data_IF_486920653057
#
_entry.id   IF_486920653057
#
_cell.length_a   1.000
_cell.length_b   1.000
_cell.length_c   1.000
_cell.angle_alpha   90.00
_cell.angle_beta   90.00
_cell.angle_gamma   90.00
#
_symmetry.space_group_name_H-M   'P 1'
#
loop_
_entity.id
_entity.type
_entity.pdbx_description
1 polymer ?
#
# COMPACT_ATOMS: atom_id res chain seq x y z
N UNK A 1 -8.67 -3.25 -24.91
CA UNK A 1 -9.27 -4.00 -23.62
C UNK A 1 -7.79 -4.88 -23.62
N UNK A 2 -7.80 -5.52 -24.18
CA UNK A 2 -6.03 -6.68 -24.08
C UNK A 2 -4.96 -5.41 -23.48
N UNK A 3 -4.49 -4.45 -23.51
CA UNK A 3 -3.77 -3.86 -22.72
C UNK A 3 -4.04 -3.37 -21.23
N UNK A 4 -5.34 -3.05 -20.74
CA UNK A 4 -6.04 -2.48 -19.84
C UNK A 4 -5.86 -4.31 -19.09
N UNK A 5 -6.20 -5.08 -19.66
CA UNK A 5 -6.11 -6.24 -18.79
C UNK A 5 -4.50 -6.90 -18.09
N UNK A 6 -3.48 -6.14 -19.04
CA UNK A 6 -2.09 -6.59 -19.24
C UNK A 6 -1.88 -5.65 -18.01
N UNK A 7 -1.96 -4.49 -17.99
CA UNK A 7 -1.74 -3.33 -17.11
C UNK A 7 -2.15 -4.12 -15.74
N UNK A 8 -3.37 -4.18 -15.53
CA UNK A 8 -4.15 -4.72 -13.82
C UNK A 8 -3.65 -6.24 -13.67
N UNK A 9 -2.74 -6.37 -14.50
CA UNK A 9 -2.42 -7.98 -14.34
C UNK A 9 -0.94 -7.45 -13.63
N UNK A 10 -0.49 -6.83 -14.01
CA UNK A 10 0.91 -6.01 -13.87
C UNK A 10 1.09 -5.38 -12.64
N UNK A 11 -0.31 -4.92 -11.96
CA UNK A 11 -0.26 -4.27 -10.70
C UNK A 11 -0.84 -5.01 -9.67
N UNK A 12 -1.41 -6.54 -9.84
CA UNK A 12 -1.87 -7.49 -9.57
C UNK A 12 -0.70 -7.74 -8.80
N UNK A 13 0.50 -8.42 -9.48
CA UNK A 13 1.82 -8.87 -9.72
C UNK A 13 2.28 -7.79 -8.65
N UNK A 14 2.41 -6.30 -8.85
CA UNK A 14 2.59 -5.44 -7.95
C UNK A 14 3.11 -5.22 -6.30
N UNK A 15 1.35 -5.49 -6.50
CA UNK A 15 1.05 -5.27 -4.71
C UNK A 15 1.47 -6.57 -3.87
N UNK A 16 1.64 -7.70 -5.00
CA UNK A 16 1.88 -9.05 -4.13
C UNK A 16 3.22 -9.02 -3.77
N UNK A 17 4.11 -8.62 -4.56
CA UNK A 17 5.57 -8.16 -4.77
C UNK A 17 6.31 -7.45 -4.00
N UNK A 18 4.99 -6.01 -4.03
CA UNK A 18 4.98 -5.23 -2.62
C UNK A 18 5.07 -5.62 -1.39
N UNK A 19 4.06 -6.74 -1.38
CA UNK A 19 3.47 -7.51 0.11
C UNK A 19 4.13 -8.03 0.90
N UNK A 20 5.13 -8.66 -0.20
CA UNK A 20 5.89 -9.74 0.67
C UNK A 20 7.24 -8.64 1.14
N UNK A 21 8.01 -8.35 -0.03
CA UNK A 21 8.74 -7.05 0.46
C UNK A 21 8.58 -6.45 1.46
N UNK A 22 7.55 -5.80 2.20
CA UNK A 22 7.45 -4.99 3.01
C UNK A 22 7.09 -6.05 4.38
N UNK A 23 6.27 -7.52 4.22
CA UNK A 23 6.25 -8.30 5.25
C UNK A 23 7.62 -8.64 5.32
N UNK A 24 8.52 -8.84 4.83
CA UNK A 24 10.05 -9.21 5.23
C UNK A 24 10.84 -8.06 6.04
N UNK A 25 10.95 -7.12 5.22
CA UNK A 25 11.86 -5.83 5.91
C UNK A 25 10.95 -5.19 7.36
N UNK A 26 10.07 -5.05 7.48
CA UNK A 26 8.86 -4.35 8.26
C UNK A 26 8.88 -5.44 9.69
N UNK A 27 9.31 -5.46 10.79
CA UNK A 27 9.08 -6.95 11.96
C UNK A 27 7.45 -6.64 12.36
N UNK A 28 7.48 -7.97 12.60
CA UNK A 28 5.72 -8.37 13.10
C UNK A 28 4.98 -7.27 13.83
N UNK A 29 6.33 -6.88 15.07
CA UNK A 29 5.73 -5.81 16.11
C UNK A 29 5.42 -4.72 15.75
N UNK A 30 5.81 -4.32 14.93
CA UNK A 30 5.99 -2.68 14.04
C UNK A 30 4.65 -3.19 13.24
N UNK A 31 4.84 -4.22 12.28
CA UNK A 31 3.11 -4.21 11.31
C UNK A 31 2.26 -3.86 11.98
N UNK A 32 2.07 -4.54 13.35
CA UNK A 32 0.95 -4.71 14.19
C UNK A 32 0.88 -2.93 14.74
N UNK A 33 1.56 -2.42 15.31
CA UNK A 33 1.55 -1.15 15.84
C UNK A 33 0.98 0.05 14.68
N UNK A 34 1.71 -0.55 12.78
CA UNK A 34 1.04 -0.03 12.66
C UNK A 34 -0.16 0.27 12.00
N UNK A 35 -0.58 -1.19 11.87
CA UNK A 35 -2.05 -1.64 11.74
C UNK A 35 -3.14 -1.09 12.71
N UNK A 36 -2.62 -1.00 14.03
CA UNK A 36 -3.43 -0.66 15.34
C UNK A 36 -3.93 1.18 14.54
N UNK A 37 -2.53 1.77 14.59
CA UNK A 37 -2.70 3.10 14.33
C UNK A 37 -3.29 3.50 12.50
N UNK A 38 -3.10 2.86 11.75
CA UNK A 38 -3.88 2.95 10.38
C UNK A 38 -5.39 2.86 10.38
N UNK A 39 -6.23 1.23 10.86
CA UNK A 39 -7.02 0.88 11.36
C UNK A 39 -7.95 1.49 11.95
N UNK A 40 -7.73 1.95 12.84
CA UNK A 40 -8.38 2.72 14.53
C UNK A 40 -9.10 3.26 13.92
N UNK A 41 -9.50 3.82 13.09
CA UNK A 41 -10.98 4.13 12.54
C UNK A 41 -11.27 4.60 11.27
N UNK A 42 -12.41 3.48 10.64
CA UNK A 42 -11.73 3.47 9.23
C UNK A 42 -12.53 4.88 8.99
N UNK A 43 -12.70 6.12 9.21
CA UNK A 43 -13.08 6.93 8.69
C UNK A 43 -11.89 7.79 8.11
N UNK A 44 -10.79 7.56 9.24
CA UNK A 44 -9.63 8.16 9.68
C UNK A 44 -8.54 7.53 8.09
N UNK A 45 -8.52 6.56 7.98
CA UNK A 45 -7.79 5.36 7.14
C UNK A 45 -8.16 5.67 6.08
N UNK A 46 -9.83 5.86 5.55
CA UNK A 46 -10.39 6.41 3.88
C UNK A 46 -10.05 8.07 4.16
N UNK A 47 -9.80 8.60 4.79
CA UNK A 47 -9.28 9.82 4.60
C UNK A 47 -7.87 10.34 4.17
N UNK A 48 -7.20 9.35 5.01
CA UNK A 48 -5.24 9.52 5.04
C UNK A 48 -4.91 8.67 3.31
N UNK A 49 -5.86 7.64 3.48
CA UNK A 49 -5.43 7.07 1.89
C UNK A 49 -6.10 7.48 0.73
N UNK A 50 -7.18 8.83 0.62
CA UNK A 50 -7.27 9.83 0.10
C UNK A 50 -6.60 10.66 -0.18
N UNK A 51 -5.94 11.28 1.00
CA UNK A 51 -4.59 12.30 0.24
C UNK A 51 -3.64 11.86 0.02
N UNK A 52 -3.13 10.50 0.65
CA UNK A 52 -1.78 9.95 0.06
C UNK A 52 -1.84 9.42 -1.47
N UNK A 53 -3.35 9.22 -1.71
CA UNK A 53 -3.12 8.80 -2.49
C UNK A 53 -3.02 10.22 -4.17
N UNK A 54 -3.83 11.13 -3.47
CA UNK A 54 -4.12 12.46 -4.39
C UNK A 54 -2.62 13.15 -4.15
N UNK A 55 -1.45 12.80 -2.90
CA UNK A 55 -0.39 13.61 -3.15
C UNK A 55 0.28 12.39 -4.14
N UNK A 56 0.72 11.39 -4.20
CA UNK A 56 1.17 10.36 -5.12
C UNK A 56 0.95 10.93 -6.37
N UNK A 57 -0.32 10.54 -6.65
CA UNK A 57 -0.66 11.33 -7.97
C UNK A 57 -0.30 12.39 -8.34
N UNK A 58 -0.52 13.34 -7.94
CA UNK A 58 -0.09 14.79 -8.18
C UNK A 58 1.10 15.19 -8.17
N UNK A 59 2.41 14.38 -7.01
CA UNK A 59 3.55 13.89 -7.42
C UNK A 59 4.08 13.70 -8.70
N UNK A 60 3.68 12.89 -9.04
CA UNK A 60 3.84 11.98 -10.19
C UNK A 60 3.60 12.43 -11.46
N UNK A 61 2.40 13.50 -11.34
CA UNK A 61 1.91 13.86 -12.37
C UNK A 61 2.66 15.39 -12.63
N UNK A 62 3.27 16.16 -11.63
CA UNK A 62 4.54 17.14 -11.61
C UNK A 62 5.53 16.84 -12.18
N UNK A 63 6.27 15.36 -11.90
CA UNK A 63 7.80 15.04 -11.79
C UNK A 63 7.14 14.70 -13.81
N UNK A 64 6.19 14.07 -13.93
CA UNK A 64 6.23 13.60 -15.35
C UNK A 64 5.63 14.50 -16.76
N UNK A 65 4.66 15.30 -16.17
CA UNK A 65 5.12 17.01 -16.26
C UNK A 65 6.25 17.55 -17.03
N UNK A 66 7.26 17.53 -15.87
CA UNK A 66 8.17 18.32 -16.29
C UNK A 66 9.57 17.80 -16.82
N UNK A 67 9.56 16.21 -17.11
CA UNK A 67 10.36 15.25 -17.40
C UNK A 67 9.68 15.44 -18.93
N UNK A 68 8.39 15.51 -19.41
CA UNK A 68 8.06 15.28 -20.70
C UNK A 68 7.32 14.29 -21.10
N UNK A 69 7.26 13.61 -19.91
CA UNK A 69 6.65 11.91 -19.89
C UNK A 69 5.37 11.72 -19.22
N UNK A 70 4.49 12.58 -19.67
CA UNK A 70 3.17 12.66 -19.44
C UNK A 70 2.51 11.33 -19.45
N UNK A 71 2.77 11.03 -21.07
CA UNK A 71 2.14 9.68 -21.81
C UNK A 71 1.97 8.13 -20.86
N UNK A 72 3.24 8.57 -19.75
CA UNK A 72 2.92 7.01 -18.74
C UNK A 72 2.49 7.17 -17.76
N UNK A 73 1.34 8.43 -17.72
CA UNK A 73 0.79 8.66 -16.42
C UNK A 73 -0.08 7.24 -16.05
N UNK A 74 -0.86 7.61 -16.79
CA UNK A 74 -1.35 5.88 -16.35
C UNK A 74 -0.99 4.51 -16.47
N UNK A 75 0.03 4.84 -16.13
CA UNK A 75 1.27 3.12 -15.84
C UNK A 75 1.77 3.46 -14.77
N UNK A 76 2.65 4.41 -14.42
CA UNK A 76 3.58 4.80 -13.23
C UNK A 76 2.37 5.55 -12.29
N UNK A 77 1.57 6.28 -12.42
CA UNK A 77 0.34 6.38 -11.38
C UNK A 77 0.01 5.44 -10.57
N UNK A 78 -0.34 4.04 -11.46
CA UNK A 78 -1.61 3.21 -10.89
C UNK A 78 -0.44 2.33 -10.19
N UNK A 79 0.99 2.05 -10.66
CA UNK A 79 2.08 1.24 -10.44
C UNK A 79 2.40 1.58 -8.87
N UNK A 80 2.69 3.20 -8.75
CA UNK A 80 3.10 3.62 -6.79
C UNK A 80 1.97 3.28 -6.27
N UNK A 81 0.34 3.86 -7.14
CA UNK A 81 -0.74 3.14 -5.46
C UNK A 81 -0.77 1.83 -5.64
N UNK A 82 -0.11 0.86 -6.23
CA UNK A 82 -0.47 -0.57 -6.12
C UNK A 82 0.99 -0.92 -5.20
N UNK A 83 2.10 -0.07 -4.96
CA UNK A 83 3.10 -0.32 -4.13
C UNK A 83 2.17 -0.12 -3.12
N UNK A 84 1.46 0.97 -2.61
CA UNK A 84 0.82 1.85 -1.09
C UNK A 84 0.06 1.05 -0.62
N UNK A 85 -0.90 0.34 -1.97
CA UNK A 85 -1.74 -1.03 -1.66
C UNK A 85 -0.87 -2.04 -1.00
N UNK A 86 -0.07 -2.55 -2.07
CA UNK A 86 0.63 -3.83 -1.13
C UNK A 86 1.26 -3.52 0.35
N UNK A 87 1.80 -2.32 0.51
CA UNK A 87 2.76 -1.57 1.88
C UNK A 87 1.23 -2.13 3.17
N UNK A 88 0.46 -1.48 2.71
CA UNK A 88 -0.97 -1.27 3.71
C UNK A 88 -0.86 -2.83 4.35
N UNK A 89 -1.27 -3.54 3.07
CA UNK A 89 -1.96 -4.90 3.14
C UNK A 89 -1.15 -5.85 4.05
N UNK A 90 0.67 -5.79 4.02
CA UNK A 90 1.41 -6.15 4.69
C UNK A 90 1.10 -5.87 6.43
N UNK A 91 0.91 -4.78 6.38
CA UNK A 91 0.55 -4.63 8.23
C UNK A 91 -0.98 -5.29 8.82
N UNK A 92 -1.42 -6.07 7.77
CA UNK A 92 -2.21 -6.52 8.09
C UNK A 92 -2.09 -8.57 8.58
N UNK A 93 -2.21 -7.82 10.07
CA UNK A 93 -1.74 -9.41 10.73
C UNK A 93 -2.05 -10.54 10.24
N UNK A 94 -1.18 -11.31 10.31
CA UNK A 94 -1.99 -12.67 9.66
C UNK A 94 -1.74 -13.60 10.91
N UNK A 95 -1.73 -13.15 12.10
CA UNK A 95 -2.00 -14.10 12.98
C UNK A 95 -3.26 -13.51 13.81
N UNK A 96 -4.00 -14.40 14.38
CA UNK A 96 -4.74 -13.76 15.65
C UNK A 96 -3.71 -13.51 16.89
N UNK A 97 -4.71 -12.17 17.45
CA UNK A 97 -3.70 -11.44 18.64
C UNK A 97 -4.06 -12.46 19.68
N UNK A 98 -5.17 -13.43 19.91
CA UNK A 98 -5.45 -14.06 20.71
C UNK A 98 -4.62 -15.08 21.50
N UNK A 99 -3.38 -14.95 21.01
CA UNK A 99 -2.42 -16.49 21.65
C UNK A 99 -0.90 -15.11 22.22
N UNK A 100 -1.28 -14.41 22.40
CA UNK A 100 0.17 -13.60 23.04
C UNK A 100 -0.04 -12.27 23.66
N UNK A 101 -1.81 -11.49 23.97
CA UNK A 101 -1.88 -10.69 25.19
C UNK A 101 -1.83 -11.62 26.22
N UNK A 102 -2.11 -12.90 26.42
CA UNK A 102 -2.50 -13.69 27.67
C UNK A 102 -1.19 -14.59 28.19
N UNK A 103 -0.55 -13.89 27.52
CA UNK A 103 1.05 -14.85 28.19
C UNK A 103 2.04 -13.27 28.94
N UNK A 104 1.80 -12.66 28.60
CA UNK A 104 2.13 -11.37 29.12
C UNK A 104 1.11 -10.59 30.40
N UNK A 105 0.11 -11.41 31.02
CA UNK A 105 -0.66 -11.03 32.39
C UNK A 105 -0.58 -11.95 33.14
N UNK A 106 0.61 -13.18 32.87
CA UNK A 106 0.78 -14.05 33.94
C UNK A 106 2.35 -13.93 34.37
#
# INVERSE_FOLDING_TARGET
MKNFLISASVDVILILLSYFLFQKIISGPTRHKLYKKFFSSFAKFVIYIFIISILLTGITALILYRTSYIAYINIISPALVSVLVGFLMSTVPTRGEGDNEDKMSI
#
